data_IF_329824371527
#
_entry.id   IF_329824371527
#
_cell.length_a   1.000
_cell.length_b   1.000
_cell.length_c   1.000
_cell.angle_alpha   90.00
_cell.angle_beta   90.00
_cell.angle_gamma   90.00
#
_symmetry.space_group_name_H-M   'P 1'
#
loop_
_entity.id
_entity.type
_entity.pdbx_description
1 polymer ?
#
# COMPACT_ATOMS: atom_id res chain seq x y z
N UNK A 1 18.24 -21.67 -4.05
CA UNK A 1 18.62 -20.79 -4.25
C UNK A 1 19.94 -20.30 -4.08
N UNK A 2 20.99 -19.45 -4.48
CA UNK A 2 22.21 -18.95 -3.54
C UNK A 2 22.38 -17.75 -4.01
N UNK A 3 23.07 -16.99 -3.35
CA UNK A 3 24.34 -15.94 -3.68
C UNK A 3 25.64 -16.41 -3.91
N UNK A 4 26.39 -16.13 -4.83
CA UNK A 4 27.36 -16.19 -5.00
C UNK A 4 28.44 -14.80 -4.97
N UNK A 5 29.21 -14.42 -4.79
CA UNK A 5 29.74 -13.46 -4.95
C UNK A 5 31.34 -13.41 -5.10
N UNK A 6 32.73 -13.01 -5.64
CA UNK A 6 33.91 -12.40 -5.70
C UNK A 6 34.35 -11.78 -4.64
N UNK A 7 34.18 -11.43 -3.83
CA UNK A 7 34.82 -10.84 -2.67
C UNK A 7 33.40 -10.31 -1.85
N UNK A 8 33.44 -10.96 -0.31
CA UNK A 8 32.44 -11.18 0.75
C UNK A 8 33.04 -9.80 1.93
N UNK A 9 32.59 -8.60 1.75
CA UNK A 9 32.82 -8.15 3.56
C UNK A 9 32.05 -7.97 4.42
N UNK A 10 31.66 -8.37 5.47
CA UNK A 10 30.75 -8.37 6.27
C UNK A 10 31.57 -7.84 8.09
N UNK A 11 30.83 -6.98 7.75
CA UNK A 11 30.88 -6.37 9.02
C UNK A 11 30.26 -6.36 10.27
N UNK A 12 30.69 -6.78 11.05
CA UNK A 12 30.01 -7.40 12.20
C UNK A 12 29.40 -6.19 13.19
N UNK A 13 27.61 -6.63 13.36
CA UNK A 13 26.95 -5.78 13.43
C UNK A 13 27.01 -4.47 12.57
N UNK A 14 26.86 -4.74 11.00
CA UNK A 14 26.85 -3.92 10.29
C UNK A 14 26.05 -4.80 8.59
N UNK A 15 27.11 -4.47 7.61
CA UNK A 15 25.98 -4.96 6.49
C UNK A 15 27.54 -5.92 6.12
N UNK A 16 26.35 -7.32 5.14
CA UNK A 16 27.71 -7.66 4.01
C UNK A 16 27.49 -7.10 2.68
N UNK A 17 28.95 -6.77 2.48
CA UNK A 17 29.12 -6.06 1.26
C UNK A 17 29.32 -7.13 0.41
N UNK A 18 28.88 -7.43 -0.80
CA UNK A 18 29.13 -7.99 -2.24
C UNK A 18 29.44 -7.55 -3.17
N UNK A 19 30.70 -8.06 -3.86
CA UNK A 19 31.39 -7.71 -4.89
C UNK A 19 31.19 -8.65 -5.94
N UNK A 20 30.44 -8.11 -7.30
CA UNK A 20 30.34 -9.35 -8.64
C UNK A 20 29.59 -10.51 -8.03
N UNK A 21 28.18 -9.91 -6.84
CA UNK A 21 27.10 -10.91 -6.49
C UNK A 21 26.05 -11.16 -8.12
N UNK A 22 25.90 -12.58 -7.56
CA UNK A 22 25.70 -13.53 -8.62
C UNK A 22 24.43 -14.66 -8.20
N UNK A 23 23.31 -13.85 -7.92
CA UNK A 23 21.89 -14.25 -7.56
C UNK A 23 21.66 -15.38 -8.64
N UNK A 24 21.25 -16.79 -8.07
CA UNK A 24 21.58 -18.43 -8.85
C UNK A 24 20.29 -19.07 -8.29
N UNK A 25 19.60 -19.70 -8.81
CA UNK A 25 18.41 -20.45 -8.84
C UNK A 25 18.79 -21.92 -9.37
N UNK A 26 19.19 -23.05 -8.94
CA UNK A 26 19.97 -24.65 -9.19
C UNK A 26 20.74 -24.36 -9.95
N UNK A 27 21.79 -23.55 -9.66
CA UNK A 27 22.88 -22.91 -10.14
C UNK A 27 23.16 -22.28 -11.53
N UNK A 28 22.05 -21.70 -11.96
CA UNK A 28 21.65 -20.83 -12.97
C UNK A 28 21.60 -19.57 -12.72
N UNK A 29 22.59 -18.47 -12.79
CA UNK A 29 22.61 -17.20 -12.77
C UNK A 29 21.64 -16.31 -13.19
N UNK A 30 20.46 -15.77 -12.32
CA UNK A 30 19.32 -15.53 -12.62
C UNK A 30 19.43 -13.66 -12.69
N UNK A 31 20.69 -13.23 -11.73
CA UNK A 31 20.78 -12.17 -11.45
C UNK A 31 22.24 -11.83 -11.10
N UNK A 32 22.58 -10.64 -11.55
CA UNK A 32 24.00 -10.28 -11.57
C UNK A 32 24.19 -9.11 -10.90
N UNK A 33 25.16 -8.72 -9.77
CA UNK A 33 25.12 -6.87 -9.63
C UNK A 33 26.77 -6.60 -9.32
N UNK A 34 27.19 -5.48 -10.06
CA UNK A 34 28.49 -5.29 -9.43
C UNK A 34 28.83 -5.03 -7.55
N UNK A 35 28.01 -4.63 -7.36
CA UNK A 35 27.75 -4.03 -5.66
C UNK A 35 26.72 -4.69 -5.66
N UNK A 36 26.16 -5.17 -4.57
CA UNK A 36 25.32 -5.71 -3.06
C UNK A 36 25.33 -5.48 -1.98
N UNK A 37 24.56 -4.66 -1.04
CA UNK A 37 24.86 -4.77 0.15
C UNK A 37 23.72 -5.25 0.60
N UNK A 38 23.43 -5.83 1.96
CA UNK A 38 22.67 -7.02 2.59
C UNK A 38 23.05 -6.12 4.25
N UNK A 39 21.58 -6.19 4.56
CA UNK A 39 21.59 -6.11 5.90
C UNK A 39 22.16 -7.31 6.95
N UNK A 40 23.01 -7.81 7.35
CA UNK A 40 23.53 -8.98 8.72
C UNK A 40 22.84 -8.95 10.06
N UNK A 41 21.93 -7.63 10.39
CA UNK A 41 21.82 -7.22 11.94
C UNK A 41 19.91 -7.76 11.63
N UNK A 42 19.89 -7.98 13.31
CA UNK A 42 18.30 -7.97 13.61
C UNK A 42 17.94 -6.54 13.86
N UNK A 43 18.60 -5.47 13.50
CA UNK A 43 18.08 -4.20 13.83
C UNK A 43 18.02 -3.67 12.54
N UNK A 44 16.79 -2.92 11.95
CA UNK A 44 16.07 -2.00 10.95
C UNK A 44 17.34 -1.45 10.38
N UNK A 45 17.68 -1.37 9.39
CA UNK A 45 18.57 -1.47 8.39
C UNK A 45 18.80 -0.75 7.00
N UNK A 46 19.26 0.26 6.25
CA UNK A 46 19.10 0.74 5.09
C UNK A 46 19.67 -0.63 4.26
N UNK A 47 19.33 -0.87 2.93
CA UNK A 47 19.61 -1.84 2.02
C UNK A 47 18.40 -2.27 1.12
N UNK A 48 18.84 -3.39 0.21
CA UNK A 48 17.99 -4.24 -0.76
C UNK A 48 17.71 -5.09 0.16
N UNK A 49 16.16 -5.53 0.03
CA UNK A 49 15.45 -6.64 0.37
C UNK A 49 15.71 -7.72 -0.84
N UNK A 50 15.25 -8.99 -0.20
CA UNK A 50 15.77 -9.64 -1.08
C UNK A 50 14.62 -9.76 -2.22
N UNK A 51 15.11 -9.60 -3.35
CA UNK A 51 14.60 -10.09 -4.64
C UNK A 51 13.20 -11.02 -4.57
N UNK A 52 12.23 -10.34 -5.09
CA UNK A 52 10.72 -11.16 -5.73
C UNK A 52 11.28 -11.77 -7.31
N UNK A 53 11.44 -13.07 -7.65
CA UNK A 53 10.91 -13.62 -8.97
C UNK A 53 9.52 -14.38 -9.29
N UNK A 54 9.07 -14.10 -10.26
CA UNK A 54 7.77 -14.75 -10.50
C UNK A 54 7.83 -14.78 -11.76
N UNK A 55 6.66 -15.85 -12.09
CA UNK A 55 6.01 -15.73 -13.95
C UNK A 55 4.70 -16.01 -13.95
N UNK A 56 4.21 -14.89 -14.74
CA UNK A 56 3.22 -15.58 -15.34
C UNK A 56 2.62 -15.53 -16.48
N UNK A 57 1.20 -15.91 -17.26
CA UNK A 57 0.84 -15.74 -18.47
C UNK A 57 0.75 -13.97 -18.95
N UNK A 58 0.27 -13.64 -17.80
CA UNK A 58 -0.36 -12.06 -18.37
C UNK A 58 1.15 -11.06 -18.20
N UNK A 59 1.85 -11.39 -16.75
CA UNK A 59 2.83 -10.89 -16.94
C UNK A 59 4.20 -10.79 -17.15
N UNK A 60 4.39 -12.12 -18.07
CA UNK A 60 5.15 -12.66 -18.42
C UNK A 60 6.84 -13.05 -17.26
N UNK A 61 7.62 -12.79 -17.54
CA UNK A 61 8.75 -13.03 -16.14
C UNK A 61 8.74 -11.68 -15.32
N UNK A 62 8.61 -11.68 -13.66
CA UNK A 62 8.58 -10.25 -13.11
C UNK A 62 10.08 -10.72 -12.10
N UNK A 63 10.76 -9.53 -12.45
CA UNK A 63 11.60 -9.09 -11.55
C UNK A 63 11.59 -7.97 -10.31
N UNK A 64 11.66 -7.95 -9.08
CA UNK A 64 11.69 -7.03 -8.46
C UNK A 64 12.71 -6.66 -7.15
N UNK A 65 13.31 -5.91 -7.04
CA UNK A 65 14.42 -5.63 -6.05
C UNK A 65 14.56 -4.07 -5.39
N UNK A 66 13.30 -4.43 -3.95
CA UNK A 66 13.29 -3.50 -3.00
C UNK A 66 14.15 -2.88 -2.32
N UNK A 67 14.54 -1.88 -1.94
CA UNK A 67 15.20 -1.11 -1.27
C UNK A 67 14.41 -0.20 -0.27
N UNK A 68 14.63 -0.80 0.95
CA UNK A 68 14.63 -0.40 1.99
C UNK A 68 15.37 0.67 2.73
N UNK A 69 14.56 1.80 3.32
CA UNK A 69 15.36 2.96 3.87
C UNK A 69 14.71 3.34 4.84
N UNK A 70 15.69 3.28 6.13
CA UNK A 70 15.33 3.43 7.54
C UNK A 70 15.89 4.81 7.66
N UNK A 71 14.98 5.95 7.58
CA UNK A 71 14.80 7.05 7.69
C UNK A 71 15.15 7.39 9.35
N UNK A 72 14.73 6.86 9.59
CA UNK A 72 14.73 6.99 11.31
C UNK A 72 14.46 6.23 12.32
N UNK A 73 13.93 5.78 13.50
CA UNK A 73 13.53 4.64 14.55
C UNK A 73 11.79 4.59 14.47
N UNK A 74 10.99 5.35 13.93
CA UNK A 74 9.99 5.43 13.82
C UNK A 74 9.64 5.49 12.24
N UNK A 75 10.69 5.58 11.66
CA UNK A 75 10.32 5.99 10.21
C UNK A 75 10.71 5.13 9.07
N UNK A 76 10.22 4.80 7.82
CA UNK A 76 10.91 4.20 6.93
C UNK A 76 10.23 4.42 5.12
N UNK A 77 10.86 3.70 4.63
CA UNK A 77 10.28 3.89 2.69
C UNK A 77 11.29 2.36 2.52
N UNK A 78 10.48 1.90 1.60
CA UNK A 78 10.75 0.72 0.56
C UNK A 78 10.50 1.73 -0.50
N UNK A 79 11.34 1.48 -1.53
CA UNK A 79 10.88 1.67 -3.18
C UNK A 79 10.87 0.56 -3.34
N UNK A 80 9.86 -0.03 -4.84
CA UNK A 80 9.89 -1.31 -5.01
C UNK A 80 10.36 -0.62 -7.02
N UNK A 81 11.22 -1.93 -7.55
CA UNK A 81 11.25 -1.77 -8.55
C UNK A 81 11.02 -2.89 -9.72
N UNK A 82 9.51 -3.11 -9.74
CA UNK A 82 9.57 -4.46 -10.59
C UNK A 82 9.26 -4.25 -11.65
N UNK A 83 9.53 -5.16 -12.48
CA UNK A 83 10.03 -4.96 -13.53
C UNK A 83 8.93 -6.63 -14.32
N UNK A 84 7.83 -6.09 -15.23
CA UNK A 84 7.16 -7.06 -16.13
C UNK A 84 7.10 -7.24 -17.30
N UNK A 85 7.86 -8.41 -18.01
CA UNK A 85 8.27 -8.36 -18.88
C UNK A 85 7.10 -8.11 -20.16
N UNK A 86 6.20 -8.87 -20.22
CA UNK A 86 4.81 -7.91 -20.84
C UNK A 86 4.30 -6.81 -20.76
N UNK A 87 4.17 -6.36 -19.89
CA UNK A 87 3.73 -5.11 -19.59
C UNK A 87 4.58 -3.96 -19.34
N UNK A 88 5.42 -3.94 -18.89
CA UNK A 88 6.51 -2.67 -18.58
C UNK A 88 7.20 -2.38 -17.19
N UNK A 89 7.64 -1.34 -16.60
CA UNK A 89 7.98 -1.16 -15.48
C UNK A 89 6.67 -0.74 -14.56
N UNK A 90 7.07 -1.37 -13.21
CA UNK A 90 5.79 -1.12 -12.42
C UNK A 90 6.58 -0.37 -11.17
N UNK A 91 7.09 0.41 -10.77
CA UNK A 91 7.67 1.78 -9.73
C UNK A 91 6.82 1.53 -8.48
N UNK A 92 6.60 1.07 -7.43
CA UNK A 92 6.01 1.57 -6.30
C UNK A 92 6.98 2.05 -5.03
N UNK A 93 6.30 2.22 -4.34
CA UNK A 93 6.68 3.09 -2.64
C UNK A 93 5.95 2.83 -2.10
N UNK A 94 6.29 2.36 -0.70
CA UNK A 94 5.68 2.05 0.76
C UNK A 94 6.32 3.11 1.35
N UNK A 95 5.79 4.27 2.34
CA UNK A 95 5.92 5.00 3.53
C UNK A 95 5.35 4.83 4.74
N UNK A 96 5.94 4.78 5.75
CA UNK A 96 5.22 4.24 6.84
C UNK A 96 6.11 5.09 8.46
N UNK A 97 5.79 4.90 9.11
CA UNK A 97 5.63 5.95 10.39
C UNK A 97 4.74 5.05 11.47
N UNK A 98 5.53 4.69 12.06
CA UNK A 98 4.94 4.30 13.81
C UNK A 98 6.03 4.71 14.81
N UNK A 99 5.14 6.30 15.54
CA UNK A 99 5.64 6.63 16.61
C UNK A 99 5.05 6.14 18.33
N UNK A 100 3.08 6.17 18.08
CA UNK A 100 2.96 4.99 19.15
C UNK A 100 1.67 4.26 18.36
N UNK A 101 0.86 3.49 19.41
CA UNK A 101 0.03 2.67 19.31
C UNK A 101 -1.13 3.52 18.32
N UNK A 102 -1.73 4.72 18.87
CA UNK A 102 -2.43 6.06 17.88
C UNK A 102 -1.89 6.80 17.66
N UNK A 103 -0.77 6.76 17.17
CA UNK A 103 0.18 7.64 16.29
C UNK A 103 1.05 6.85 14.91
N UNK A 104 0.40 6.23 14.40
CA UNK A 104 0.90 5.52 13.39
C UNK A 104 -0.07 5.93 11.20
N UNK A 105 1.40 5.71 10.59
CA UNK A 105 0.79 6.05 9.13
C UNK A 105 1.26 4.91 8.21
N UNK A 106 0.56 4.30 7.16
CA UNK A 106 1.11 3.26 6.12
C UNK A 106 0.84 4.13 4.83
N UNK A 107 1.60 4.74 4.02
CA UNK A 107 0.86 5.00 2.70
C UNK A 107 2.00 3.93 1.30
N UNK A 108 0.94 3.65 0.39
CA UNK A 108 1.60 2.80 -0.75
C UNK A 108 1.17 3.35 -2.00
N UNK A 109 1.77 3.69 -3.25
CA UNK A 109 1.54 3.63 -3.99
C UNK A 109 2.79 3.09 -5.66
N UNK A 110 1.87 2.48 -6.45
CA UNK A 110 1.94 1.47 -7.73
C UNK A 110 1.93 2.45 -8.84
N UNK A 111 2.88 2.78 -9.89
CA UNK A 111 2.06 2.91 -11.13
C UNK A 111 2.81 2.34 -12.03
N UNK A 112 2.09 1.96 -13.48
CA UNK A 112 2.31 0.80 -14.31
C UNK A 112 2.29 1.94 -15.57
N UNK A 113 2.79 2.47 -16.71
CA UNK A 113 2.48 2.62 -18.14
C UNK A 113 2.65 1.37 -18.85
N UNK A 114 1.42 0.35 -18.78
CA UNK A 114 0.71 -0.74 -19.50
C UNK A 114 1.18 -1.49 -20.97
N UNK A 115 2.24 -2.23 -21.07
CA UNK A 115 2.41 -2.60 -22.50
C UNK A 115 1.34 -3.61 -23.12
N UNK A 116 0.31 -4.03 -22.45
CA UNK A 116 -0.34 -4.60 -22.53
C UNK A 116 -1.63 -3.73 -23.35
N UNK A 117 -1.70 -4.08 -24.65
CA UNK A 117 -2.50 -3.22 -25.63
C UNK A 117 -4.26 -3.57 -25.61
N UNK A 118 -3.83 -4.93 -25.77
CA UNK A 118 -5.34 -5.58 -25.72
C UNK A 118 -5.79 -6.63 -24.28
N UNK A 119 -5.67 -6.08 -23.41
CA UNK A 119 -6.33 -6.75 -21.89
C UNK A 119 -7.68 -8.35 -22.58
N UNK A 120 -8.01 -8.14 -23.50
CA UNK A 120 -8.80 -9.52 -23.87
C UNK A 120 -7.93 -10.36 -24.21
N UNK A 121 -6.89 -10.46 -24.29
CA UNK A 121 -5.51 -11.59 -24.05
C UNK A 121 -5.17 -12.12 -22.84
N UNK A 122 -5.52 -11.93 -21.90
CA UNK A 122 -5.54 -11.96 -20.49
C UNK A 122 -6.50 -13.13 -19.76
N UNK A 123 -5.67 -14.10 -18.76
CA UNK A 123 -6.83 -15.37 -18.39
C UNK A 123 -7.96 -14.28 -17.78
N UNK A 124 -7.61 -13.31 -16.92
CA UNK A 124 -8.42 -12.72 -16.58
C UNK A 124 -9.99 -12.04 -17.23
N UNK A 125 -9.54 -11.78 -18.71
CA UNK A 125 -10.81 -11.49 -19.17
C UNK A 125 -11.45 -12.53 -19.67
N UNK A 126 -11.14 -13.34 -19.96
CA UNK A 126 -12.01 -14.83 -20.54
C UNK A 126 -12.73 -14.89 -19.25
N UNK A 127 -11.99 -15.13 -18.30
CA UNK A 127 -12.78 -15.66 -17.24
C UNK A 127 -14.16 -14.77 -16.43
N UNK A 128 -13.65 -13.21 -16.82
CA UNK A 128 -14.75 -12.19 -16.55
C UNK A 128 -15.53 -11.24 -17.29
N UNK A 129 -14.80 -11.07 -18.49
CA UNK A 129 -14.94 -10.55 -19.45
C UNK A 129 -14.72 -8.30 -19.19
N UNK A 130 -14.20 -8.50 -18.14
CA UNK A 130 -13.63 -7.01 -17.80
C UNK A 130 -12.66 -6.72 -18.27
N UNK A 131 -12.02 -5.26 -19.00
CA UNK A 131 -11.47 -4.27 -19.58
C UNK A 131 -11.11 -3.39 -18.99
N UNK A 132 -10.08 -3.17 -19.05
CA UNK A 132 -9.37 -1.77 -18.82
C UNK A 132 -9.19 -0.58 -19.71
N UNK A 133 -9.55 0.64 -19.97
CA UNK A 133 -9.30 1.38 -21.13
C UNK A 133 -8.29 1.92 -21.45
N UNK A 134 -7.40 2.16 -19.95
CA UNK A 134 -6.36 2.88 -20.28
C UNK A 134 -5.33 2.71 -19.80
N UNK A 135 -4.11 3.00 -20.32
CA UNK A 135 -2.53 2.63 -20.19
C UNK A 135 -2.45 3.01 -19.16
N UNK A 136 -2.33 4.03 -18.67
CA UNK A 136 -1.34 4.90 -17.15
C UNK A 136 -2.70 3.93 -16.19
N UNK A 137 -2.17 3.20 -15.59
CA UNK A 137 -2.46 2.35 -14.29
C UNK A 137 -1.96 3.09 -13.08
N UNK A 138 -2.72 2.88 -12.09
CA UNK A 138 -1.86 3.41 -10.73
C UNK A 138 -3.15 3.12 -9.59
N UNK A 139 -2.54 2.40 -8.06
CA UNK A 139 -3.22 2.40 -7.18
C UNK A 139 -2.21 3.31 -6.23
N UNK A 140 -2.67 3.59 -5.15
CA UNK A 140 -2.88 4.83 -3.82
C UNK A 140 -3.97 4.25 -3.36
N UNK A 141 -3.10 3.98 -1.93
CA UNK A 141 -3.67 3.45 -0.51
C UNK A 141 -2.92 4.09 0.50
N UNK A 142 -4.09 4.43 1.56
CA UNK A 142 -3.22 4.62 2.62
C UNK A 142 -3.87 4.66 3.61
N UNK A 143 -3.43 4.46 4.81
CA UNK A 143 -4.54 4.72 6.39
C UNK A 143 -3.44 5.12 7.32
N UNK A 144 -4.20 5.98 8.10
CA UNK A 144 -3.28 6.92 9.20
C UNK A 144 -4.28 7.10 10.50
N UNK A 145 -3.92 6.88 11.42
CA UNK A 145 -4.08 7.14 13.14
C UNK A 145 -3.47 8.01 13.38
N UNK A 146 -4.11 9.21 14.09
CA UNK A 146 -3.34 10.62 14.58
C UNK A 146 -4.16 10.84 16.06
N UNK A 147 -3.41 10.90 16.87
CA UNK A 147 -3.23 11.70 18.05
C UNK A 147 -2.61 12.95 18.29
N UNK A 148 -3.49 14.14 18.08
CA UNK A 148 -2.47 15.46 18.07
C UNK A 148 -2.42 16.44 19.70
N UNK A 149 -3.03 15.16 20.64
CA UNK A 149 -2.98 15.70 21.77
C UNK A 149 -4.86 16.72 22.48
N UNK A 150 -4.94 16.76 23.63
CA UNK A 150 -6.01 17.84 23.98
C UNK A 150 -7.35 17.03 23.47
N UNK A 151 -7.35 15.70 23.20
CA UNK A 151 -8.76 15.18 22.52
C UNK A 151 -8.91 15.75 21.14
N UNK A 152 -7.80 15.77 20.51
CA UNK A 152 -7.94 16.04 18.46
C UNK A 152 -7.54 14.35 18.57
N UNK A 153 -7.70 13.76 17.36
CA UNK A 153 -7.50 12.90 16.61
C UNK A 153 -8.38 12.53 15.25
N UNK A 154 -7.63 12.17 14.56
CA UNK A 154 -7.54 11.98 13.21
C UNK A 154 -7.49 10.44 12.34
N UNK A 155 -8.60 10.06 11.17
CA UNK A 155 -8.55 9.01 10.57
C UNK A 155 -8.58 9.48 9.63
N UNK A 156 -7.34 8.60 8.80
CA UNK A 156 -7.56 8.63 7.00
C UNK A 156 -7.67 6.67 6.65
N UNK A 157 -8.34 6.62 5.68
CA UNK A 157 -8.44 5.76 4.97
C UNK A 157 -8.37 6.20 3.61
N UNK A 158 -7.44 5.95 2.77
CA UNK A 158 -7.63 6.21 0.72
C UNK A 158 -7.36 4.89 0.20
N UNK A 159 -7.85 4.43 -0.72
CA UNK A 159 -8.27 3.63 -1.51
C UNK A 159 -8.40 4.24 -2.87
N UNK A 160 -7.52 4.11 -3.78
CA UNK A 160 -7.63 4.98 -5.42
C UNK A 160 -7.34 4.24 -5.83
N UNK A 161 -7.96 3.77 -6.93
CA UNK A 161 -7.45 2.75 -7.82
C UNK A 161 -7.51 3.08 -9.65
N UNK A 162 -6.59 2.99 -10.47
CA UNK A 162 -6.81 3.23 -12.03
C UNK A 162 -8.37 2.93 -12.49
N UNK A 163 -8.57 1.67 -12.34
CA UNK A 163 -9.70 0.88 -13.26
C UNK A 163 -9.80 -0.23 -12.29
N UNK A 164 -11.20 -0.74 -12.88
CA UNK A 164 -12.15 -2.40 -11.61
C UNK A 164 -11.12 -3.21 -11.96
N UNK A 165 -10.37 -3.34 -13.16
CA UNK A 165 -9.56 -4.99 -13.04
C UNK A 165 -8.34 -4.62 -12.37
N UNK A 166 -7.71 -3.30 -11.94
CA UNK A 166 -6.16 -3.18 -11.42
C UNK A 166 -6.37 -4.47 -9.96
N UNK A 167 -6.89 -4.45 -9.22
CA UNK A 167 -6.16 -4.64 -8.16
C UNK A 167 -6.70 -6.85 -7.94
N UNK A 168 -7.69 -7.02 -9.46
CA UNK A 168 -7.87 -8.51 -9.76
C UNK A 168 -6.11 -8.79 -10.39
N UNK A 169 -5.93 -8.45 -11.26
CA UNK A 169 -4.98 -8.28 -12.26
C UNK A 169 -3.53 -8.78 -11.52
N UNK A 170 -3.27 -7.35 -10.68
CA UNK A 170 -2.03 -7.52 -9.78
C UNK A 170 -2.59 -7.73 -8.40
N UNK A 171 -3.06 -9.07 -7.83
CA UNK A 171 -3.19 -9.47 -6.61
C UNK A 171 -2.52 -9.91 -5.79
N UNK A 172 -1.28 -10.29 -6.25
CA UNK A 172 -0.64 -10.96 -5.79
C UNK A 172 1.22 -10.27 -5.67
N UNK A 173 1.83 -10.81 -5.13
CA UNK A 173 3.28 -10.30 -5.02
C UNK A 173 3.51 -8.50 -3.57
N UNK A 174 4.64 -8.10 -4.09
CA UNK A 174 5.07 -7.60 -2.16
C UNK A 174 4.33 -6.36 -2.30
N UNK A 175 3.83 -5.99 -3.43
CA UNK A 175 3.18 -4.69 -3.65
C UNK A 175 1.66 -4.92 -3.73
N UNK A 176 0.88 -6.42 -4.45
CA UNK A 176 -0.04 -6.51 -4.70
C UNK A 176 -0.88 -6.73 -3.90
N UNK A 177 -2.38 -6.57 -4.14
CA UNK A 177 -3.59 -6.57 -3.05
C UNK A 177 -3.92 -7.20 -1.81
N UNK A 178 -3.46 -9.04 -2.33
CA UNK A 178 -3.48 -9.56 -0.72
C UNK A 178 -2.67 -9.30 0.30
N UNK A 179 -1.10 -8.57 -0.38
CA UNK A 179 -0.01 -8.75 1.20
C UNK A 179 -0.09 -7.44 1.58
N UNK A 180 -1.24 -6.01 0.73
CA UNK A 180 -1.58 -4.77 0.59
C UNK A 180 -2.35 -4.84 2.13
N UNK A 181 -3.35 -5.39 1.61
CA UNK A 181 -4.69 -5.63 2.59
C UNK A 181 -4.22 -6.29 3.96
N UNK A 182 -3.21 -7.47 3.81
CA UNK A 182 -2.83 -7.71 5.13
C UNK A 182 -1.98 -7.13 5.98
N UNK A 183 -0.98 -6.42 5.30
CA UNK A 183 -0.57 -4.94 5.87
C UNK A 183 -1.37 -3.80 6.64
N UNK A 184 -2.28 -3.69 5.99
CA UNK A 184 -3.67 -2.63 6.42
C UNK A 184 -4.12 -3.40 7.37
N UNK A 185 -4.56 -4.50 7.68
CA UNK A 185 -5.21 -5.01 8.41
C UNK A 185 -4.28 -5.35 9.97
N UNK A 186 -2.99 -5.98 9.56
CA UNK A 186 -2.02 -6.16 10.67
C UNK A 186 -1.80 -4.57 11.62
N UNK A 187 -1.70 -3.97 10.68
CA UNK A 187 -1.09 -2.33 11.06
C UNK A 187 -2.32 -1.77 12.12
N UNK A 188 -4.20 -1.69 11.47
CA UNK A 188 -4.63 -0.96 11.42
C UNK A 188 -6.03 -1.60 11.83
N UNK A 189 -5.99 -2.71 11.99
CA UNK A 189 -6.95 -3.70 12.30
C UNK A 189 -8.34 -3.79 11.31
N UNK A 190 -7.90 -2.61 10.18
CA UNK A 190 -9.03 -2.17 9.12
C UNK A 190 -8.57 -2.53 7.92
N UNK A 191 -9.20 -3.57 6.99
CA UNK A 191 -8.90 -4.05 6.04
C UNK A 191 -9.28 -3.01 4.95
N UNK A 192 -8.86 -3.56 3.25
CA UNK A 192 -9.02 -2.36 2.52
C UNK A 192 -10.32 -3.01 2.09
N UNK A 193 -11.22 -2.12 1.19
CA UNK A 193 -12.52 -2.86 0.53
C UNK A 193 -12.03 -4.41 -0.19
N UNK A 194 -13.15 -4.96 -0.45
CA UNK A 194 -13.03 -5.90 -1.73
C UNK A 194 -12.30 -5.60 -2.80
N UNK A 195 -11.43 -6.59 -3.49
CA UNK A 195 -10.87 -5.72 -4.89
C UNK A 195 -11.36 -5.78 -5.85
N UNK A 196 -13.09 -6.69 -6.07
CA UNK A 196 -13.86 -6.35 -6.82
C UNK A 196 -14.75 -5.30 -6.80
N UNK A 197 -14.73 -4.45 -5.74
CA UNK A 197 -16.01 -3.57 -5.51
C UNK A 197 -15.08 -2.36 -6.64
N UNK A 198 -15.99 -1.84 -7.37
CA UNK A 198 -16.02 -0.99 -8.21
C UNK A 198 -16.38 0.61 -8.01
N UNK A 199 -16.88 0.83 -6.72
CA UNK A 199 -16.99 2.45 -5.86
C UNK A 199 -16.03 1.67 -4.73
N UNK A 200 -15.03 3.03 -4.56
CA UNK A 200 -14.02 2.50 -3.25
C UNK A 200 -14.18 3.80 -2.40
N UNK A 201 -14.44 3.73 -1.14
CA UNK A 201 -14.27 4.77 -0.38
C UNK A 201 -13.06 5.48 0.19
N UNK A 202 -12.96 6.56 -0.14
CA UNK A 202 -11.81 7.31 0.86
C UNK A 202 -12.15 8.40 2.13
N UNK A 203 -11.78 8.08 2.86
CA UNK A 203 -12.84 9.07 3.81
C UNK A 203 -11.19 9.36 5.22
N UNK A 204 -11.85 10.73 5.40
CA UNK A 204 -10.81 11.10 6.91
C UNK A 204 -12.05 11.96 7.21
N UNK A 205 -11.90 11.45 8.76
CA UNK A 205 -12.14 11.94 9.87
C UNK A 205 -11.97 12.20 11.43
N UNK A 206 -11.65 13.55 11.38
CA UNK A 206 -11.42 14.67 12.58
C UNK A 206 -12.09 14.17 13.76
N UNK A 207 -11.72 14.21 15.13
CA UNK A 207 -12.89 14.22 16.09
C UNK A 207 -11.77 15.00 17.07
N UNK A 208 -12.56 15.98 17.88
CA UNK A 208 -12.27 16.44 19.12
C UNK A 208 -13.46 16.32 19.99
N UNK A 209 -12.30 15.30 21.12
CA UNK A 209 -13.31 15.48 22.53
C UNK A 209 -13.41 16.20 23.77
N UNK A 210 -13.93 16.86 24.20
CA UNK A 210 -13.22 17.77 25.80
C UNK A 210 -14.75 17.31 26.57
N UNK A 211 -14.24 16.68 27.92
CA UNK A 211 -15.33 16.36 28.55
C UNK A 211 -16.48 15.37 28.19
N UNK A 212 -17.72 15.78 28.42
CA UNK A 212 -18.74 14.70 27.87
C UNK A 212 -19.17 15.11 26.41
N UNK A 213 -18.43 16.13 26.10
CA UNK A 213 -18.70 16.97 24.29
C UNK A 213 -17.90 15.89 23.64
N UNK A 214 -18.26 15.52 22.32
CA UNK A 214 -17.42 15.51 20.61
C UNK A 214 -17.66 16.18 20.05
N UNK A 215 -17.13 16.95 18.61
CA UNK A 215 -17.43 17.40 17.22
C UNK A 215 -16.48 16.55 16.38
N UNK A 216 -17.02 15.70 15.64
CA UNK A 216 -16.75 15.07 14.57
C UNK A 216 -16.93 15.70 12.98
N UNK A 217 -16.00 15.75 12.34
CA UNK A 217 -16.28 16.43 10.90
C UNK A 217 -15.43 15.13 9.52
N UNK A 218 -16.27 14.67 9.53
CA UNK A 218 -15.87 13.31 8.12
C UNK A 218 -16.26 13.94 6.73
N UNK A 219 -15.14 13.53 6.05
CA UNK A 219 -14.95 13.89 4.68
C UNK A 219 -15.23 12.22 3.86
N UNK A 220 -16.13 12.02 3.05
CA UNK A 220 -16.36 10.96 1.99
C UNK A 220 -16.08 11.56 0.72
N UNK A 221 -14.86 10.55 -0.10
CA UNK A 221 -14.80 10.73 -1.59
C UNK A 221 -15.15 9.30 -2.23
N UNK A 222 -15.78 9.14 -3.28
CA UNK A 222 -15.85 7.82 -3.89
C UNK A 222 -14.85 7.75 -5.33
N UNK A 223 -14.02 7.16 -4.89
CA UNK A 223 -13.64 6.99 -6.56
C UNK A 223 -14.32 5.67 -7.38
N UNK A 224 -14.71 5.84 -8.31
CA UNK A 224 -16.00 5.54 -9.29
C UNK A 224 -15.35 4.68 -10.40
N UNK A 225 -14.85 3.25 -10.60
CA UNK A 225 -14.00 2.78 -11.53
C UNK A 225 -14.80 2.15 -11.99
N UNK A 226 -16.45 2.06 -11.96
CA UNK A 226 -17.03 1.21 -13.02
C UNK A 226 -16.77 1.70 -14.62
N UNK A 227 -16.50 0.79 -15.17
CA UNK A 227 -16.66 0.80 -16.72
C UNK A 227 -17.49 1.61 -17.63
N UNK A 228 -19.04 1.19 -17.09
CA UNK A 228 -20.08 1.62 -17.05
C UNK A 228 -20.42 2.54 -16.28
N UNK A 229 -20.49 3.91 -16.20
CA UNK A 229 -21.18 4.69 -15.36
C UNK A 229 -22.65 4.82 -15.31
N UNK A 230 -23.31 3.83 -15.83
CA UNK A 230 -25.05 3.89 -15.73
C UNK A 230 -25.48 3.61 -14.43
N UNK A 231 -26.29 4.77 -14.22
CA UNK A 231 -26.85 4.81 -12.75
C UNK A 231 -26.28 6.00 -11.88
N UNK A 232 -27.06 6.54 -10.60
CA UNK A 232 -26.45 8.05 -10.58
C UNK A 232 -25.31 7.85 -9.91
N UNK A 233 -24.16 8.74 -10.02
CA UNK A 233 -22.64 9.55 -9.54
C UNK A 233 -23.10 9.22 -7.84
N UNK A 234 -21.88 8.75 -7.55
CA UNK A 234 -21.68 8.34 -5.93
C UNK A 234 -22.24 9.99 -5.67
N UNK A 235 -22.35 9.68 -4.48
CA UNK A 235 -22.46 10.81 -3.66
C UNK A 235 -21.08 11.37 -2.77
N UNK A 236 -20.31 12.26 -2.73
CA UNK A 236 -19.80 13.20 -1.93
C UNK A 236 -19.88 13.70 -0.62
N UNK A 237 -19.82 13.32 1.04
CA UNK A 237 -20.02 13.99 1.63
C UNK A 237 -18.75 15.00 1.89
N UNK A 238 -19.10 16.03 1.79
CA UNK A 238 -18.51 17.35 2.03
C UNK A 238 -18.04 18.75 3.14
N UNK A 239 -17.83 18.83 3.91
CA UNK A 239 -17.74 17.76 5.19
C UNK A 239 -19.31 17.96 6.02
N UNK A 240 -19.10 16.50 6.75
CA UNK A 240 -20.78 16.61 7.40
C UNK A 240 -19.88 16.11 8.89
N UNK A 241 -20.50 17.59 9.86
CA UNK A 241 -19.82 17.40 11.17
C UNK A 241 -21.14 17.43 12.01
N UNK A 242 -20.90 16.85 13.04
CA UNK A 242 -21.78 16.36 13.74
C UNK A 242 -20.89 16.86 15.49
N UNK A 243 -22.18 17.46 15.96
CA UNK A 243 -21.52 17.62 17.57
C UNK A 243 -22.45 17.05 18.60
N UNK A 244 -21.98 16.08 19.21
CA UNK A 244 -22.61 15.40 20.26
C UNK A 244 -22.37 15.43 21.67
N UNK A 245 -23.32 15.77 22.77
CA UNK A 245 -22.83 16.27 24.48
C UNK A 245 -23.71 15.85 25.00
N UNK A 246 -23.51 15.64 26.20
CA UNK A 246 -24.23 15.09 27.34
C UNK A 246 -24.55 16.05 28.01
N UNK A 247 -25.73 16.92 28.55
CA UNK A 247 -24.93 17.66 29.76
C UNK A 247 -26.03 17.08 31.39
N UNK A 248 -25.00 16.90 32.40
CA UNK A 248 -26.05 16.57 33.35
C UNK A 248 -26.79 17.60 33.92
N UNK A 249 -28.08 17.66 34.02
CA UNK A 249 -28.95 18.38 34.99
C UNK A 249 -28.92 18.30 36.47
N UNK A 250 -28.61 18.20 37.31
CA UNK A 250 -28.35 17.60 38.77
C UNK A 250 -29.98 17.68 39.10
N UNK A 251 -29.86 16.02 39.40
CA UNK A 251 -31.32 15.56 40.13
C UNK A 251 -32.34 15.31 38.99
N UNK A 252 -32.25 15.81 37.77
CA UNK A 252 -33.30 15.81 36.77
C UNK A 252 -33.16 15.36 35.64
N UNK A 253 -32.30 14.07 35.19
CA UNK A 253 -31.25 13.63 34.44
C UNK A 253 -30.61 13.94 33.78
N UNK A 254 -30.17 13.73 31.86
CA UNK A 254 -28.81 13.85 31.12
C UNK A 254 -29.63 14.80 29.94
N UNK A 255 -29.72 15.77 29.51
CA UNK A 255 -29.79 16.17 28.34
C UNK A 255 -28.67 15.76 27.26
N UNK A 256 -29.05 15.24 26.39
CA UNK A 256 -28.20 14.95 24.96
C UNK A 256 -28.19 15.72 23.83
N UNK A 257 -27.20 16.29 23.37
CA UNK A 257 -27.65 17.11 21.91
C UNK A 257 -27.11 16.54 20.94
#
# INVERSE_FOLDING_TARGET
>A
WSFAAKDVVIEQDGYATLKHAKFQIKNTPVFYSPWLMLPVKNKRQTGFIFPEIGSSKNNGFTFNIPFFWNISNSTDMTIYTEYLVNRGYMPGLEFRYVKAAEDKGLAMANYLNDNLTDPSETDYYADTGYTHTNKDRYWIRAKADQEFGSGWTSRLDLDIVSDRDYLTEFNSGMTGFNSSNERYLDSFGRSLENRTDDQRSNTLSVLKSWGPMSLTANLLAINDVRTNKTGPSPLWNLPAVDFNGAIPLGGFGNVTL
#
